data_IF_728737363945
#
_entry.id   IF_728737363945
#
_cell.length_a   1.000
_cell.length_b   1.000
_cell.length_c   1.000
_cell.angle_alpha   90.00
_cell.angle_beta   90.00
_cell.angle_gamma   90.00
#
_symmetry.space_group_name_H-M   'P 1'
#
loop_
_entity.id
_entity.type
_entity.pdbx_description
1 polymer ?
#
# COMPACT_ATOMS: atom_id res chain seq x y z
N UNK A 1 14.72 4.94 15.15
CA UNK A 1 15.75 4.98 16.25
C UNK A 1 15.02 4.84 17.25
N UNK A 2 13.86 5.25 17.35
CA UNK A 2 13.75 5.43 18.88
C UNK A 2 12.17 4.65 19.44
N UNK A 3 12.68 3.41 18.63
CA UNK A 3 11.78 2.33 19.76
C UNK A 3 11.47 2.15 20.41
N UNK A 4 12.72 2.07 21.28
CA UNK A 4 12.78 2.05 22.94
C UNK A 4 12.50 3.02 23.40
N UNK A 5 12.75 4.00 23.14
CA UNK A 5 12.13 5.39 23.38
C UNK A 5 10.78 5.54 23.44
N UNK A 6 9.75 4.76 23.01
CA UNK A 6 8.70 4.65 22.81
C UNK A 6 8.21 3.29 23.44
N UNK A 7 8.82 2.35 23.75
CA UNK A 7 8.23 1.16 24.11
C UNK A 7 8.13 0.93 25.51
N UNK A 8 9.69 1.46 26.55
CA UNK A 8 9.54 1.74 27.72
C UNK A 8 8.59 2.72 28.90
N UNK A 9 7.89 3.52 28.08
CA UNK A 9 7.46 4.50 28.81
C UNK A 9 5.44 3.34 28.69
N UNK A 10 5.42 3.14 27.12
CA UNK A 10 4.17 2.62 26.95
C UNK A 10 3.80 1.20 27.77
N UNK A 11 4.76 0.89 28.08
CA UNK A 11 5.21 -0.52 28.80
C UNK A 11 4.10 -0.09 30.52
N UNK A 12 5.47 0.94 30.83
CA UNK A 12 5.11 1.85 32.14
C UNK A 12 3.71 2.10 32.21
N UNK A 13 3.26 2.45 31.55
CA UNK A 13 1.25 2.89 31.55
C UNK A 13 0.63 2.35 31.44
N UNK A 14 1.40 0.89 30.35
CA UNK A 14 0.02 -0.49 30.17
C UNK A 14 0.20 -1.19 31.42
N UNK A 15 1.19 -1.09 32.10
CA UNK A 15 1.43 -2.28 33.07
C UNK A 15 1.35 -3.68 32.31
N UNK A 16 1.82 -4.05 31.42
CA UNK A 16 1.73 -5.07 30.31
C UNK A 16 3.75 -4.55 29.16
N UNK A 17 3.92 -6.31 29.08
CA UNK A 17 5.12 -5.94 28.10
C UNK A 17 4.75 -5.54 26.56
N UNK A 18 5.20 -5.08 25.91
CA UNK A 18 4.70 -4.73 24.36
C UNK A 18 5.92 -5.79 23.66
N UNK A 19 5.13 -6.49 22.91
CA UNK A 19 5.52 -7.07 21.47
C UNK A 19 5.76 -6.65 20.06
N UNK A 20 6.86 -6.48 19.40
CA UNK A 20 6.87 -6.06 18.16
C UNK A 20 7.33 -7.34 17.19
N UNK A 21 5.96 -6.84 16.84
CA UNK A 21 5.90 -8.76 15.63
C UNK A 21 6.74 -8.19 14.59
N UNK A 22 7.64 -9.40 13.55
CA UNK A 22 8.14 -8.90 12.61
C UNK A 22 6.99 -8.76 11.27
N UNK A 23 7.97 -8.31 10.22
CA UNK A 23 7.00 -8.01 8.52
C UNK A 23 5.83 -9.40 8.29
N UNK A 24 6.44 -10.43 8.58
CA UNK A 24 5.75 -11.91 8.12
C UNK A 24 4.93 -11.88 9.19
N UNK A 25 5.00 -12.08 10.66
CA UNK A 25 3.66 -11.98 11.66
C UNK A 25 2.56 -10.33 10.93
N UNK A 26 2.63 -9.52 11.39
CA UNK A 26 1.94 -9.08 10.31
C UNK A 26 1.40 -8.99 9.29
N UNK A 27 2.02 -9.72 8.27
CA UNK A 27 1.56 -9.75 7.05
C UNK A 27 0.34 -11.14 7.25
N UNK A 28 0.68 -11.88 8.33
CA UNK A 28 -0.21 -12.97 8.45
C UNK A 28 -1.55 -12.56 9.32
N UNK A 29 -1.18 -11.45 10.07
CA UNK A 29 -2.46 -10.75 10.79
C UNK A 29 -3.05 -9.84 9.78
N UNK A 30 -2.73 -9.25 9.31
CA UNK A 30 -3.37 -8.46 7.77
C UNK A 30 -4.22 -9.78 7.06
N UNK A 31 -3.52 -10.63 6.85
CA UNK A 31 -4.31 -11.35 5.98
C UNK A 31 -5.13 -12.22 6.73
N UNK A 32 -5.22 -12.41 7.97
CA UNK A 32 -6.93 -12.63 8.76
C UNK A 32 -7.85 -12.16 8.72
N UNK A 33 -7.42 -10.95 8.81
CA UNK A 33 -8.07 -9.49 8.74
C UNK A 33 -8.84 -9.34 7.64
N UNK A 34 -8.64 -9.66 6.52
CA UNK A 34 -8.73 -9.54 5.22
C UNK A 34 -9.72 -10.53 5.04
N UNK A 35 -9.32 -11.87 5.58
CA UNK A 35 -9.72 -13.14 4.93
C UNK A 35 -11.32 -12.87 5.25
N UNK A 36 -11.44 -12.67 6.45
CA UNK A 36 -12.84 -12.34 7.05
C UNK A 36 -13.95 -11.71 6.26
N UNK A 37 -13.12 -10.80 5.38
CA UNK A 37 -14.55 -10.17 5.26
C UNK A 37 -14.69 -9.67 3.42
N UNK A 38 -14.03 -11.04 2.80
CA UNK A 38 -14.23 -11.64 1.63
C UNK A 38 -14.89 -12.70 1.80
N UNK A 39 -15.45 -13.41 0.41
CA UNK A 39 -16.16 -14.15 -0.03
C UNK A 39 -15.69 -15.58 0.51
N UNK A 40 -15.83 -16.58 1.20
CA UNK A 40 -15.71 -17.64 1.35
C UNK A 40 -15.17 -18.74 0.59
N UNK A 41 -14.56 -18.57 -0.83
CA UNK A 41 -14.44 -19.58 -1.92
C UNK A 41 -12.99 -20.42 -1.84
N UNK A 42 -12.75 -20.58 -2.93
CA UNK A 42 -11.06 -21.48 -3.25
C UNK A 42 -10.37 -20.65 -4.05
N UNK A 43 -11.26 -19.19 -4.66
CA UNK A 43 -10.03 -18.45 -5.16
C UNK A 43 -8.59 -18.17 -3.97
N UNK A 44 -7.61 -18.25 -4.55
CA UNK A 44 -6.02 -17.83 -4.53
C UNK A 44 -5.82 -16.38 -4.05
N UNK A 45 -5.79 -15.11 -3.31
CA UNK A 45 -5.42 -13.87 -3.56
C UNK A 45 -4.52 -13.39 -3.57
N UNK A 46 -4.09 -12.32 -3.79
CA UNK A 46 -2.88 -12.02 -3.19
C UNK A 46 -3.54 -10.47 -2.76
N UNK A 47 -3.11 -10.50 -1.30
CA UNK A 47 -3.34 -9.55 -0.75
C UNK A 47 -2.08 -8.64 -0.70
N UNK A 48 -2.42 -7.50 -0.80
CA UNK A 48 -1.61 -6.22 -0.53
C UNK A 48 -1.71 -4.87 0.48
N UNK A 49 -0.86 -4.83 1.71
CA UNK A 49 -1.06 -3.86 2.36
C UNK A 49 0.42 -2.77 1.71
N UNK A 50 -0.03 -1.30 1.80
CA UNK A 50 1.16 -0.37 1.75
C UNK A 50 0.66 0.45 3.01
N UNK A 51 1.77 -0.18 4.05
CA UNK A 51 2.22 0.60 5.33
C UNK A 51 2.75 2.06 5.52
N UNK A 52 3.12 2.42 6.34
CA UNK A 52 4.06 3.73 6.43
C UNK A 52 5.62 3.40 5.80
N UNK A 53 6.05 2.12 6.68
CA UNK A 53 7.42 1.67 6.39
C UNK A 53 8.00 1.03 5.34
N UNK A 54 6.78 -0.56 5.49
CA UNK A 54 6.70 -1.62 4.48
C UNK A 54 6.00 -1.78 3.57
N UNK A 55 5.74 -2.79 2.70
CA UNK A 55 4.28 -2.95 2.13
C UNK A 55 5.00 -4.51 2.81
N UNK A 56 3.64 -5.21 2.56
CA UNK A 56 3.21 -6.80 2.80
C UNK A 56 2.77 -7.09 1.44
N UNK A 57 3.10 -8.43 1.07
CA UNK A 57 2.37 -9.64 0.12
C UNK A 57 1.85 -10.36 1.00
N UNK A 58 0.66 -10.95 0.46
CA UNK A 58 0.34 -11.98 1.15
C UNK A 58 -0.02 -13.01 -0.44
N UNK A 59 0.02 -14.21 -0.34
CA UNK A 59 -1.12 -14.69 -1.29
C UNK A 59 -1.64 -16.10 -0.37
N UNK A 60 -2.94 -16.22 -0.24
CA UNK A 60 -3.73 -17.30 0.63
C UNK A 60 -4.65 -17.32 -0.12
N UNK A 61 -5.26 -18.70 0.65
CA UNK A 61 -6.62 -19.26 -0.06
C UNK A 61 -7.48 -19.44 1.26
N UNK A 62 -8.57 -19.00 0.93
CA UNK A 62 -9.52 -18.91 2.27
C UNK A 62 -9.36 -17.95 3.38
N UNK A 63 -8.78 -19.02 5.13
CA UNK A 63 -8.11 -18.36 5.76
C UNK A 63 -6.57 -19.00 5.91
N UNK A 64 -6.06 -19.54 5.06
CA UNK A 64 -4.70 -19.95 5.05
C UNK A 64 -3.77 -19.16 4.58
N UNK A 65 -2.72 -18.86 4.70
CA UNK A 65 -1.94 -17.45 4.48
C UNK A 65 -0.77 -18.66 4.30
N UNK A 66 -0.45 -18.66 2.34
CA UNK A 66 0.48 -19.33 1.77
C UNK A 66 1.81 -18.95 1.73
N UNK A 67 1.85 -17.65 1.28
CA UNK A 67 3.59 -16.99 0.55
C UNK A 67 3.26 -15.58 1.94
N UNK A 68 4.16 -15.44 2.49
CA UNK A 68 4.30 -13.84 3.26
C UNK A 68 5.72 -12.93 2.99
N UNK A 69 5.33 -11.87 2.25
CA UNK A 69 6.85 -11.10 2.11
C UNK A 69 6.17 -9.76 2.69
N UNK A 70 7.48 -9.23 2.86
CA UNK A 70 7.30 -7.54 3.19
C UNK A 70 8.64 -7.18 3.02
N UNK A 71 8.27 -6.03 2.09
CA UNK A 71 8.91 -5.36 1.17
C UNK A 71 9.38 -3.79 1.81
N UNK A 72 10.61 -3.77 2.09
CA UNK A 72 11.03 -1.71 2.52
C UNK A 72 10.78 -1.20 1.85
N UNK A 73 9.15 -0.81 1.50
CA UNK A 73 8.75 0.39 0.56
C UNK A 73 7.55 0.66 1.50
N UNK A 74 7.30 1.79 1.99
CA UNK A 74 6.30 2.69 2.45
C UNK A 74 5.55 3.67 2.10
N UNK A 75 4.45 4.34 2.58
CA UNK A 75 4.06 5.60 1.63
C UNK A 75 4.86 6.91 2.36
N UNK A 76 5.14 6.71 3.56
CA UNK A 76 6.07 7.64 4.76
C UNK A 76 7.23 7.80 4.43
N UNK A 77 8.11 6.39 4.40
CA UNK A 77 9.66 6.35 4.05
C UNK A 77 9.62 6.89 2.87
N UNK A 78 8.80 6.48 1.23
CA UNK A 78 9.20 6.56 0.02
C UNK A 78 8.59 8.72 0.03
N UNK A 79 7.85 9.11 0.99
CA UNK A 79 7.17 10.68 1.01
C UNK A 79 8.74 11.20 1.64
N UNK A 80 9.13 10.84 2.36
CA UNK A 80 10.83 11.17 2.87
C UNK A 80 12.05 10.99 2.28
N UNK A 81 12.10 10.06 1.86
CA UNK A 81 13.05 9.89 0.76
C UNK A 81 12.97 10.57 -0.31
N UNK A 82 12.09 10.74 -1.60
CA UNK A 82 11.84 10.87 -2.58
C UNK A 82 11.34 12.54 -2.69
N UNK A 83 10.62 12.81 -1.86
CA UNK A 83 9.46 14.47 -1.30
C UNK A 83 9.69 14.88 -0.49
N UNK A 84 11.22 15.03 0.27
CA UNK A 84 11.55 15.70 1.56
C UNK A 84 11.02 17.24 1.76
N UNK A 85 11.12 17.70 0.79
CA UNK A 85 10.68 19.27 0.95
C UNK A 85 9.23 19.48 0.56
N UNK A 86 8.03 18.60 0.19
CA UNK A 86 7.12 18.72 -0.42
C UNK A 86 6.59 18.61 -1.99
N UNK A 87 7.89 19.03 -2.75
CA UNK A 87 7.74 19.56 -4.13
C UNK A 87 7.64 18.13 -4.40
N UNK A 88 6.46 18.34 -5.59
CA UNK A 88 6.33 17.35 -6.55
C UNK A 88 6.55 17.72 -8.08
N UNK A 89 7.30 16.80 -8.66
CA UNK A 89 7.60 16.45 -9.99
C UNK A 89 7.56 15.34 -10.98
N UNK A 90 8.13 15.28 -11.80
CA UNK A 90 8.14 14.35 -12.76
C UNK A 90 9.17 13.05 -11.96
N UNK A 91 10.68 13.99 -11.94
CA UNK A 91 11.57 12.99 -12.03
C UNK A 91 11.89 12.32 -10.40
N UNK A 92 11.47 13.37 -9.51
CA UNK A 92 10.76 12.46 -8.04
C UNK A 92 9.66 11.22 -8.40
N UNK A 93 8.82 11.56 -8.31
CA UNK A 93 7.91 10.67 -9.07
C UNK A 93 8.45 9.37 -9.67
N UNK A 94 9.12 9.71 -10.65
CA UNK A 94 9.38 8.28 -11.50
C UNK A 94 10.29 7.56 -10.91
N UNK A 95 11.60 8.30 -10.04
CA UNK A 95 12.51 7.96 -9.14
C UNK A 95 12.23 6.80 -7.80
N UNK A 96 10.94 7.78 -7.05
CA UNK A 96 10.49 6.62 -6.24
C UNK A 96 9.83 5.38 -6.95
N UNK A 97 9.06 5.40 -8.06
CA UNK A 97 8.40 4.78 -8.99
C UNK A 97 9.49 3.50 -9.36
N UNK A 98 10.47 3.74 -9.86
CA UNK A 98 11.85 2.95 -10.47
C UNK A 98 12.28 1.91 -9.53
N UNK A 99 12.55 2.83 -7.87
CA UNK A 99 13.05 2.37 -6.77
C UNK A 99 12.10 1.00 -6.51
N UNK A 100 10.76 1.35 -6.26
CA UNK A 100 9.68 0.60 -6.07
C UNK A 100 9.66 -1.07 -7.02
N UNK A 101 9.61 -0.78 -8.04
CA UNK A 101 10.02 -1.14 -9.29
C UNK A 101 10.98 -2.87 -8.86
N UNK A 102 12.29 -1.73 -8.31
CA UNK A 102 13.38 -2.59 -7.72
C UNK A 102 12.99 -3.64 -6.99
N UNK A 103 12.36 -3.34 -5.61
CA UNK A 103 11.66 -4.09 -4.86
C UNK A 103 10.82 -5.21 -4.95
N UNK A 104 9.76 -4.56 -5.88
CA UNK A 104 9.17 -5.61 -6.13
C UNK A 104 9.06 -6.79 -7.13
N UNK A 105 10.42 -6.67 -7.90
CA UNK A 105 11.41 -7.26 -8.65
C UNK A 105 11.68 -8.33 -8.06
N UNK A 106 12.35 -8.65 -6.94
CA UNK A 106 12.28 -9.51 -5.81
C UNK A 106 11.44 -10.61 -5.06
N UNK A 107 10.24 -10.28 -5.33
CA UNK A 107 9.25 -11.50 -5.31
C UNK A 107 8.18 -11.68 -6.20
N UNK A 108 8.59 -11.19 -7.66
CA UNK A 108 8.28 -11.14 -9.12
C UNK A 108 7.69 -12.65 -8.82
N UNK A 109 8.53 -13.97 -8.48
CA UNK A 109 9.06 -14.97 -9.40
C UNK A 109 8.12 -15.79 -8.68
N UNK A 110 7.87 -15.41 -7.62
CA UNK A 110 7.01 -16.00 -6.44
C UNK A 110 5.40 -15.31 -6.33
N UNK A 111 5.21 -14.59 -6.87
CA UNK A 111 4.06 -13.41 -6.52
C UNK A 111 3.06 -13.46 -8.03
N UNK A 112 3.34 -13.88 -9.05
CA UNK A 112 3.19 -13.40 -10.61
C UNK A 112 1.59 -13.96 -10.54
N UNK A 113 0.89 -13.20 -11.62
CA UNK A 113 -0.11 -13.22 -12.31
C UNK A 113 -1.05 -14.90 -12.36
N UNK A 114 -0.12 -15.61 -12.32
CA UNK A 114 -0.21 -16.60 -12.43
C UNK A 114 -0.85 -17.72 -11.22
N UNK A 115 0.02 -17.38 -10.29
CA UNK A 115 -0.53 -18.02 -8.96
C UNK A 115 -1.75 -17.25 -7.79
N UNK A 116 -2.28 -16.36 -8.59
CA UNK A 116 -3.89 -15.73 -8.03
C UNK A 116 -4.79 -15.39 -8.82
N UNK A 117 -5.91 -15.46 -8.45
CA UNK A 117 -7.22 -15.37 -9.23
C UNK A 117 -7.77 -13.84 -9.28
N UNK A 118 -7.27 -13.36 -7.30
CA UNK A 118 -7.91 -11.44 -7.45
C UNK A 118 -6.50 -11.40 -6.34
N UNK A 119 -6.42 -10.04 -6.86
CA UNK A 119 -5.31 -8.88 -5.65
C UNK A 119 -6.62 -7.93 -5.16
N UNK A 120 -6.17 -7.74 -3.39
CA UNK A 120 -7.38 -6.99 -2.66
C UNK A 120 -6.24 -6.21 -2.08
N UNK A 121 -6.43 -4.84 -1.77
CA UNK A 121 -5.41 -4.07 -1.52
C UNK A 121 -6.64 -3.72 0.22
N UNK A 122 -5.54 -3.54 1.37
CA UNK A 122 -5.83 -3.82 2.48
C UNK A 122 -5.58 -2.23 3.27
N UNK A 123 -4.82 -1.63 2.81
CA UNK A 123 -4.26 -0.15 3.66
C UNK A 123 -4.85 0.56 3.63
N UNK A 124 -5.12 1.87 4.44
CA UNK A 124 -5.48 2.76 4.39
C UNK A 124 -5.10 3.69 2.65
N UNK A 125 -3.81 3.92 2.09
CA UNK A 125 -3.41 4.00 1.44
C UNK A 125 -3.96 3.54 -0.09
N UNK A 126 -4.18 2.85 -0.27
CA UNK A 126 -5.11 1.80 -1.17
C UNK A 126 -6.51 2.25 -1.17
N UNK A 127 -6.66 1.93 -0.27
CA UNK A 127 -8.10 2.66 0.32
C UNK A 127 -8.52 4.01 -0.29
N UNK A 128 -7.82 5.34 0.00
CA UNK A 128 -7.27 6.19 0.00
C UNK A 128 -7.35 6.58 -1.94
N UNK A 129 -6.60 5.97 -2.16
CA UNK A 129 -6.12 6.01 -3.72
C UNK A 129 -7.72 5.44 -4.45
N UNK A 130 -8.17 4.23 -3.98
CA UNK A 130 -9.41 3.92 -4.96
C UNK A 130 -10.58 5.01 -4.45
N UNK A 131 -10.47 5.60 -3.27
CA UNK A 131 -11.39 6.84 -3.13
C UNK A 131 -11.48 7.51 -4.06
N UNK A 132 -9.90 8.16 -3.97
CA UNK A 132 -10.08 9.42 -5.21
C UNK A 132 -10.34 8.96 -6.80
N UNK A 133 -10.15 7.42 -6.93
CA UNK A 133 -10.56 7.02 -8.38
C UNK A 133 -12.02 7.04 -8.55
N UNK A 134 -12.85 6.65 -7.62
CA UNK A 134 -13.93 6.41 -7.24
C UNK A 134 -14.65 8.35 -7.19
N UNK A 135 -14.25 8.85 -7.04
CA UNK A 135 -14.69 10.61 -6.87
C UNK A 135 -14.70 11.49 -7.81
N UNK A 136 -13.52 10.90 -8.45
CA UNK A 136 -12.96 11.19 -9.77
C UNK A 136 -13.83 10.83 -11.00
N UNK A 137 -14.83 9.55 -10.74
CA UNK A 137 -16.00 8.69 -11.66
C UNK A 137 -15.10 8.37 -13.10
N UNK A 138 -13.85 7.78 -12.61
CA UNK A 138 -13.12 7.01 -13.39
C UNK A 138 -13.32 5.41 -13.37
N UNK A 139 -13.90 5.31 -12.16
CA UNK A 139 -14.24 3.58 -11.74
C UNK A 139 -15.43 3.87 -11.01
N UNK A 140 -16.28 2.93 -10.74
CA UNK A 140 -17.30 2.67 -9.83
C UNK A 140 -16.56 1.89 -8.54
N UNK A 141 -16.22 1.07 -8.98
CA UNK A 141 -14.94 0.40 -8.13
C UNK A 141 -13.33 0.05 -8.14
N UNK A 142 -12.49 -0.78 -7.28
CA UNK A 142 -11.21 -0.63 -7.60
C UNK A 142 -10.64 0.00 -8.04
N UNK A 143 -8.74 -0.54 -8.53
CA UNK A 143 -8.25 0.12 -8.80
C UNK A 143 -7.61 -0.04 -10.21
N UNK A 144 -7.65 0.61 -11.59
CA UNK A 144 -7.00 -0.40 -12.20
C UNK A 144 -5.42 0.59 -12.67
N UNK A 145 -4.59 0.04 -14.18
CA UNK A 145 -3.99 0.64 -14.51
C UNK A 145 -4.12 2.43 -15.02
N UNK A 146 -5.12 2.20 -15.81
CA UNK A 146 -5.61 3.91 -16.29
C UNK A 146 -5.92 4.43 -15.23
N UNK A 147 -6.50 4.18 -14.62
CA UNK A 147 -6.88 5.39 -13.43
C UNK A 147 -5.88 5.74 -12.57
N UNK A 148 -4.87 4.70 -12.51
CA UNK A 148 -3.91 4.86 -11.95
C UNK A 148 -2.90 5.95 -12.76
N UNK A 149 -2.94 6.20 -14.07
CA UNK A 149 -2.39 6.56 -14.89
C UNK A 149 -3.04 8.13 -14.34
N UNK A 150 -4.34 8.23 -14.82
CA UNK A 150 -4.65 9.63 -14.97
C UNK A 150 -4.93 10.06 -13.28
N UNK A 151 -4.40 9.44 -11.87
CA UNK A 151 -4.32 9.91 -10.93
C UNK A 151 -3.22 10.92 -10.63
N UNK A 152 -2.24 9.71 -11.68
CA UNK A 152 -0.34 10.07 -11.29
C UNK A 152 -0.62 11.74 -12.27
N UNK A 153 -0.70 11.97 -12.83
CA UNK A 153 -1.27 13.09 -13.92
C UNK A 153 -1.84 13.83 -13.43
N UNK A 154 -3.01 13.74 -12.56
CA UNK A 154 -3.50 14.65 -11.84
C UNK A 154 -3.10 15.03 -10.48
N UNK A 155 -1.52 14.21 -9.80
CA UNK A 155 -1.16 14.73 -8.67
C UNK A 155 0.23 15.85 -9.18
N UNK A 156 0.87 14.92 -10.12
CA UNK A 156 1.61 15.95 -10.97
C UNK A 156 1.70 17.35 -11.71
N UNK A 157 0.02 17.47 -11.31
CA UNK A 157 -0.18 18.91 -11.59
C UNK A 157 -0.33 19.65 -10.70
N UNK A 158 -0.03 19.87 -9.57
CA UNK A 158 0.41 20.64 -8.37
C UNK A 158 1.82 20.50 -8.07
N UNK A 159 2.52 21.21 -7.83
CA UNK A 159 4.14 21.85 -7.65
C UNK A 159 4.40 21.00 -5.97
N UNK A 160 3.74 21.26 -5.27
CA UNK A 160 4.09 20.99 -3.38
C UNK A 160 2.60 20.26 -3.37
N UNK A 161 3.20 19.43 -1.94
CA UNK A 161 2.45 18.49 -1.68
C UNK A 161 0.77 19.42 -0.92
N UNK A 162 1.12 20.55 -0.04
CA UNK A 162 0.48 20.84 0.21
C UNK A 162 -0.79 21.95 -0.62
N UNK A 163 -0.46 21.65 -1.75
CA UNK A 163 -1.19 22.79 -2.93
C UNK A 163 -1.91 21.17 -3.36
N UNK A 164 -2.02 20.35 -3.10
CA UNK A 164 -3.23 18.73 -3.45
C UNK A 164 -4.41 19.38 -2.74
N UNK A 165 -5.11 19.65 -3.80
CA UNK A 165 -6.84 20.17 -3.93
C UNK A 165 -7.65 19.02 -4.56
N UNK A 166 -7.51 17.75 -3.85
CA UNK A 166 -8.37 16.55 -4.57
C UNK A 166 -9.78 16.21 -3.92
N UNK A 167 -11.09 16.38 -4.34
CA UNK A 167 -11.97 15.80 -3.61
C UNK A 167 -12.20 14.40 -3.44
N UNK A 168 -12.13 13.81 -2.13
CA UNK A 168 -12.18 12.56 -1.26
C UNK A 168 -10.51 12.50 0.05
N UNK A 169 -9.71 13.31 -0.83
CA UNK A 169 -8.42 13.33 -0.31
C UNK A 169 -8.47 13.69 1.57
N UNK A 170 -8.31 12.96 2.30
CA UNK A 170 -8.13 13.95 4.05
C UNK A 170 -6.63 15.00 3.69
N UNK A 171 -6.71 15.69 4.75
CA UNK A 171 -5.52 16.70 5.17
C UNK A 171 -4.18 15.97 5.26
N UNK A 172 -4.33 14.89 6.18
CA UNK A 172 -3.62 13.64 6.59
C UNK A 172 -3.32 12.54 5.59
N UNK A 173 -3.37 13.04 5.01
CA UNK A 173 -3.07 11.88 3.51
C UNK A 173 -1.92 12.43 2.82
N UNK A 174 -2.81 14.01 2.24
CA UNK A 174 -1.64 14.53 1.55
C UNK A 174 -0.46 14.45 1.44
N UNK A 175 0.73 14.07 2.12
CA UNK A 175 1.87 13.69 2.50
C UNK A 175 2.10 12.85 1.90
N UNK A 176 2.02 11.39 2.00
CA UNK A 176 2.07 10.25 1.46
C UNK A 176 1.15 9.83 0.15
N UNK A 177 0.28 10.27 -0.25
CA UNK A 177 -0.29 9.85 -1.43
C UNK A 177 0.00 9.75 -2.39
N UNK A 178 0.98 10.59 -2.79
CA UNK A 178 2.25 10.84 -4.03
C UNK A 178 3.04 9.39 -4.11
N UNK A 179 3.64 9.24 -2.59
CA UNK A 179 4.61 8.32 -3.17
C UNK A 179 3.84 6.89 -2.45
N UNK A 180 2.46 6.55 -2.25
CA UNK A 180 2.00 5.80 -2.02
C UNK A 180 1.26 5.10 -3.20
N UNK A 181 1.13 6.51 -4.35
CA UNK A 181 0.45 5.90 -6.14
C UNK A 181 1.91 5.33 -6.83
N UNK A 182 3.14 6.30 -6.06
CA UNK A 182 4.26 5.81 -7.50
C UNK A 182 4.53 3.91 -6.67
N UNK A 183 4.08 3.53 -5.09
CA UNK A 183 4.89 2.58 -5.15
C UNK A 183 3.20 1.87 -5.29
N UNK A 184 2.00 2.09 -5.39
CA UNK A 184 1.20 0.93 -6.27
C UNK A 184 1.09 0.81 -7.90
N UNK A 185 1.59 2.05 -8.25
CA UNK A 185 1.94 2.05 -10.05
C UNK A 185 2.90 0.39 -10.19
N UNK A 186 4.10 0.86 -9.46
CA UNK A 186 5.08 -0.16 -9.70
C UNK A 186 4.80 -1.68 -9.21
N UNK A 187 4.35 -1.96 -8.26
CA UNK A 187 3.33 -3.24 -7.92
C UNK A 187 2.68 -3.54 -9.38
N UNK A 188 1.71 -2.58 -9.51
CA UNK A 188 0.42 -2.70 -10.50
C UNK A 188 1.30 -3.54 -12.02
N UNK A 189 2.28 -2.71 -12.08
CA UNK A 189 3.52 -3.20 -13.07
C UNK A 189 4.30 -4.26 -13.24
N UNK A 190 4.72 -4.78 -11.71
CA UNK A 190 5.29 -5.69 -11.30
C UNK A 190 5.16 -6.88 -11.19
N UNK A 191 3.58 -7.00 -10.86
CA UNK A 191 2.68 -8.49 -10.36
C UNK A 191 1.59 -8.68 -11.56
N UNK A 192 2.16 -7.70 -12.32
CA UNK A 192 0.84 -7.92 -13.71
C UNK A 192 -0.59 -7.65 -12.90
N UNK A 193 -1.17 -6.77 -12.06
CA UNK A 193 -2.05 -6.51 -11.65
C UNK A 193 -3.11 -5.87 -12.77
N UNK A 194 -4.57 -6.14 -13.24
CA UNK A 194 -5.47 -5.83 -14.31
C UNK A 194 -6.22 -5.04 -13.30
N UNK A 195 -6.81 -5.57 -12.07
CA UNK A 195 -7.60 -4.72 -11.21
C UNK A 195 -7.05 -5.21 -9.57
N UNK A 196 -7.71 -4.29 -8.67
CA UNK A 196 -7.01 -4.34 -7.41
C UNK A 196 -8.30 -4.18 -6.79
N UNK A 197 -9.20 -4.66 -5.69
CA UNK A 197 -10.58 -4.17 -4.91
C UNK A 197 -9.78 -3.93 -3.63
N UNK A 198 -10.13 -2.89 -2.84
CA UNK A 198 -9.78 -2.47 -1.80
C UNK A 198 -10.95 -3.33 -0.94
N UNK A 199 -10.24 -3.62 0.79
CA UNK A 199 -11.00 -4.10 1.93
C UNK A 199 -10.88 -3.30 3.03
N UNK A 200 -12.31 -3.53 3.62
CA UNK A 200 -11.69 -2.91 4.95
C UNK A 200 -11.49 -3.83 6.01
N UNK A 201 -11.21 -4.59 5.87
CA UNK A 201 -10.42 -5.71 7.18
C UNK A 201 -9.04 -5.74 6.74
N UNK A 202 -8.23 -4.95 7.80
CA UNK A 202 -6.98 -4.44 7.93
C UNK A 202 -6.78 -4.37 9.19
N UNK A 203 -5.45 -4.29 9.87
CA UNK A 203 -4.98 -4.25 10.97
C UNK A 203 -5.48 -2.86 12.05
#
# INVERSE_FOLDING_TARGET
KNRQDFIEPAEQILGAPIDVIYGREEARLIYLGVAHTLSDDEDTRLVVDIGGGSTEFILGERFEPMRLESLQMGCVSYGEAFFPDGQLNKERFDAAYHRARIEVSHIRRNYHREFWQEAVGSSGTLRAIEGLIVTAGWREDGIDRDSLTKLRKKLLGFRHIDEIDLAGLSETRKGVVTAGLAITMAIFDGLQISLMRTSMGAL
#
